data_IF_766464275618
#
_entry.id   IF_766464275618
#
_cell.length_a   1.000
_cell.length_b   1.000
_cell.length_c   1.000
_cell.angle_alpha   90.00
_cell.angle_beta   90.00
_cell.angle_gamma   90.00
#
_symmetry.space_group_name_H-M   'P 1'
#
loop_
_entity.id
_entity.type
_entity.pdbx_description
1 polymer ?
#
# COMPACT_ATOMS: atom_id res chain seq x y z
N UNK A 1 -6.14 -10.97 5.05
CA UNK A 1 -6.77 -10.52 4.06
C UNK A 1 -7.06 -8.91 4.11
N UNK A 2 -6.87 -8.19 2.91
CA UNK A 2 -6.84 -6.48 3.27
C UNK A 2 -8.17 -5.99 3.10
N UNK A 3 -8.55 -5.77 4.01
CA UNK A 3 -9.89 -4.92 4.38
C UNK A 3 -10.74 -4.70 3.13
N UNK A 4 -11.91 -5.24 2.40
CA UNK A 4 -12.09 -4.55 1.74
C UNK A 4 -13.08 -4.07 1.84
N UNK A 5 -12.69 -2.86 1.76
CA UNK A 5 -13.77 -1.44 2.11
C UNK A 5 -14.84 -1.22 0.47
N UNK A 6 -16.33 -1.04 0.84
CA UNK A 6 -17.01 -0.68 -0.16
C UNK A 6 -16.90 -0.02 -1.12
N UNK A 7 -15.66 0.98 -0.74
CA UNK A 7 -15.30 2.19 -1.89
C UNK A 7 -14.03 2.02 -2.28
N UNK A 8 -13.41 1.81 -3.34
CA UNK A 8 -11.96 1.57 -3.73
C UNK A 8 -11.24 2.89 -3.79
N UNK A 9 -11.15 3.53 -2.27
CA UNK A 9 -10.71 5.08 -2.07
C UNK A 9 -9.47 5.37 -3.22
N UNK A 10 -10.01 6.22 -4.64
CA UNK A 10 -9.23 6.84 -5.39
C UNK A 10 -8.28 7.84 -4.74
N UNK A 11 -8.45 8.11 -3.58
CA UNK A 11 -8.10 9.40 -3.28
C UNK A 11 -6.78 9.61 -2.40
N UNK A 12 -7.24 7.93 -2.12
CA UNK A 12 -6.68 7.49 -0.64
C UNK A 12 -5.36 7.00 -1.42
N UNK A 13 -5.42 6.21 -2.91
CA UNK A 13 -4.61 5.77 -3.71
C UNK A 13 -3.67 7.17 -4.20
N UNK A 14 -3.88 8.45 -4.82
CA UNK A 14 -3.24 9.28 -5.01
C UNK A 14 -2.50 9.74 -3.74
N UNK A 15 -3.42 9.99 -2.77
CA UNK A 15 -2.46 10.52 -1.53
C UNK A 15 -1.31 9.92 -1.47
N UNK A 16 -1.30 8.07 -1.35
CA UNK A 16 -0.26 7.20 -1.09
C UNK A 16 1.06 7.39 -2.17
N UNK A 17 0.62 7.16 -3.39
CA UNK A 17 1.48 7.60 -4.46
C UNK A 17 2.31 8.90 -4.11
N UNK A 18 1.26 9.71 -4.66
CA UNK A 18 2.10 11.11 -3.84
C UNK A 18 3.00 11.17 -3.09
N UNK A 19 2.77 10.69 -1.68
CA UNK A 19 3.85 10.34 -0.85
C UNK A 19 4.78 9.21 -0.89
N UNK A 20 4.63 8.65 -1.62
CA UNK A 20 5.90 7.86 -2.16
C UNK A 20 7.15 8.61 -2.51
N UNK A 21 6.69 9.37 -3.86
CA UNK A 21 7.48 10.00 -4.63
C UNK A 21 8.10 11.08 -4.05
N UNK A 22 7.23 11.88 -2.58
CA UNK A 22 8.09 13.18 -2.28
C UNK A 22 9.20 12.37 -0.64
N UNK A 23 9.09 11.21 -0.55
CA UNK A 23 9.88 10.29 0.36
C UNK A 23 11.35 9.52 -0.20
N UNK A 24 10.82 8.74 -1.85
CA UNK A 24 11.65 8.10 -1.83
C UNK A 24 12.16 8.45 -3.56
N UNK A 25 11.36 9.93 -3.79
CA UNK A 25 12.04 10.16 -5.05
C UNK A 25 11.08 9.60 -6.33
N UNK A 26 11.34 9.92 -7.54
CA UNK A 26 10.99 9.31 -8.92
C UNK A 26 11.78 7.93 -8.90
N UNK A 27 10.73 6.59 -8.77
CA UNK A 27 11.32 5.44 -9.68
C UNK A 27 11.46 4.84 -11.15
N UNK A 28 12.67 4.60 -11.39
CA UNK A 28 12.68 4.39 -12.96
C UNK A 28 11.40 3.35 -13.23
N UNK A 29 11.13 2.22 -12.43
CA UNK A 29 10.29 1.57 -12.47
C UNK A 29 8.84 1.42 -11.30
N UNK A 30 7.85 1.27 -11.78
CA UNK A 30 6.55 1.35 -10.85
C UNK A 30 6.18 -0.15 -11.02
N UNK A 31 5.63 -1.13 -10.35
CA UNK A 31 5.59 -1.92 -9.70
C UNK A 31 3.99 -1.96 -9.35
N UNK A 32 2.57 -2.08 -9.87
CA UNK A 32 1.58 -2.25 -8.99
C UNK A 32 0.96 -3.75 -9.44
N UNK A 33 -0.03 -3.78 -8.22
CA UNK A 33 -1.06 -5.06 -8.79
C UNK A 33 -2.44 -4.04 -10.08
N UNK A 34 -3.18 -4.85 -10.41
CA UNK A 34 -4.28 -4.94 -10.78
C UNK A 34 -5.42 -4.01 -11.02
N UNK A 35 -4.98 -3.08 -9.59
CA UNK A 35 -5.80 -2.56 -9.04
C UNK A 35 -6.35 -1.00 -9.35
N UNK A 36 -7.91 -1.09 -10.04
CA UNK A 36 -8.33 0.01 -10.85
C UNK A 36 -7.68 1.66 -10.59
N UNK A 37 -7.53 1.90 -9.10
CA UNK A 37 -7.73 2.81 -8.32
C UNK A 37 -6.08 3.39 -8.49
N UNK A 38 -5.12 2.54 -8.26
CA UNK A 38 -3.68 2.69 -8.29
C UNK A 38 -3.10 2.98 -9.96
N UNK A 39 -4.08 2.88 -10.74
CA UNK A 39 -3.80 2.64 -12.28
C UNK A 39 -4.28 4.34 -12.42
N UNK A 40 -5.23 4.74 -12.16
CA UNK A 40 -6.30 5.77 -11.64
C UNK A 40 -5.52 6.92 -11.16
N UNK A 41 -4.89 6.38 -10.07
CA UNK A 41 -3.78 7.19 -9.30
C UNK A 41 -2.95 7.57 -9.89
N UNK A 42 -2.01 6.74 -10.28
CA UNK A 42 -0.73 6.97 -11.61
C UNK A 42 -1.26 8.12 -12.52
N UNK A 43 -1.91 7.78 -13.60
CA UNK A 43 -2.63 8.76 -14.79
C UNK A 43 -2.48 10.29 -14.58
N UNK A 44 -2.94 10.06 -13.24
CA UNK A 44 -3.35 11.45 -12.66
C UNK A 44 -2.11 12.20 -12.47
N UNK A 45 -1.36 11.10 -11.12
CA UNK A 45 -0.05 11.80 -10.79
C UNK A 45 0.86 12.07 -12.27
N UNK A 46 0.67 10.95 -13.08
CA UNK A 46 1.99 11.88 -14.36
C UNK A 46 1.47 12.93 -15.49
N UNK A 47 0.14 12.98 -15.58
CA UNK A 47 -0.46 14.65 -16.05
C UNK A 47 0.01 15.42 -14.72
N UNK A 48 0.25 15.15 -13.71
CA UNK A 48 0.41 16.57 -12.97
C UNK A 48 2.16 16.38 -12.30
N UNK A 49 2.82 15.54 -13.56
CA UNK A 49 4.90 16.13 -13.52
C UNK A 49 5.26 15.33 -12.46
N UNK A 50 4.48 14.44 -11.84
CA UNK A 50 4.97 13.21 -10.97
C UNK A 50 5.21 11.68 -12.22
N UNK A 51 5.95 11.13 -11.73
CA UNK A 51 6.20 9.98 -12.29
C UNK A 51 6.34 10.11 -13.65
N UNK A 52 6.51 11.29 -14.63
CA UNK A 52 7.34 11.45 -15.98
C UNK A 52 8.13 10.05 -16.69
N UNK A 53 9.33 10.03 -16.28
CA UNK A 53 9.84 9.10 -16.44
C UNK A 53 10.14 7.62 -16.12
N UNK A 54 9.09 7.27 -14.97
CA UNK A 54 8.92 5.66 -14.63
C UNK A 54 8.07 5.40 -15.67
N UNK A 55 8.70 3.99 -15.36
CA UNK A 55 7.95 3.03 -16.60
C UNK A 55 7.34 1.92 -15.11
N UNK A 56 5.85 1.89 -15.62
CA UNK A 56 4.38 1.23 -15.07
C UNK A 56 4.31 0.07 -15.68
N UNK A 57 4.69 -1.22 -14.88
CA UNK A 57 4.70 -2.67 -15.14
C UNK A 57 3.87 -3.34 -14.28
N UNK A 58 2.66 -4.25 -14.49
CA UNK A 58 1.93 -5.03 -14.18
C UNK A 58 2.47 -6.66 -14.16
N UNK A 59 3.34 -6.78 -14.00
CA UNK A 59 3.68 -8.31 -14.01
C UNK A 59 3.37 -8.89 -13.34
N UNK A 60 2.96 -10.54 -13.21
CA UNK A 60 2.51 -11.21 -12.81
C UNK A 60 3.17 -11.77 -11.35
N UNK A 61 4.52 -12.38 -11.72
CA UNK A 61 5.45 -12.63 -10.93
C UNK A 61 5.88 -11.82 -9.65
N UNK A 62 6.09 -10.48 -10.44
CA UNK A 62 6.83 -9.05 -9.31
C UNK A 62 5.36 -8.82 -8.46
N UNK A 63 3.72 -9.36 -8.93
CA UNK A 63 2.48 -9.12 -7.81
C UNK A 63 2.86 -10.06 -7.18
N UNK A 64 3.48 -11.28 -7.20
CA UNK A 64 3.10 -12.45 -6.27
C UNK A 64 4.53 -11.95 -5.31
N UNK A 65 5.17 -11.13 -5.64
CA UNK A 65 6.29 -10.99 -4.84
C UNK A 65 6.01 -10.19 -3.01
N UNK A 66 4.98 -8.57 -4.03
CA UNK A 66 4.09 -7.76 -3.28
C UNK A 66 2.95 -8.52 -2.90
N UNK A 67 2.62 -9.54 -3.19
CA UNK A 67 1.18 -10.48 -2.67
C UNK A 67 1.94 -11.21 -1.40
N UNK A 68 3.38 -12.08 -1.56
CA UNK A 68 3.83 -12.14 -0.26
C UNK A 68 4.41 -11.47 1.05
N UNK A 69 4.97 -10.52 0.23
CA UNK A 69 5.24 -8.87 1.74
C UNK A 69 4.03 -8.73 2.20
N UNK A 70 2.70 -8.58 1.75
CA UNK A 70 1.70 -8.52 2.50
C UNK A 70 1.92 -9.82 3.45
N UNK A 71 1.97 -10.80 3.21
CA UNK A 71 1.69 -11.94 4.39
C UNK A 71 2.50 -11.57 5.51
N UNK A 72 3.77 -10.85 5.72
CA UNK A 72 4.56 -11.35 6.69
C UNK A 72 4.19 -9.93 7.32
N UNK A 73 3.32 -8.49 6.62
CA UNK A 73 2.56 -7.29 7.55
C UNK A 73 1.46 -7.79 8.16
N UNK A 74 0.32 -8.76 7.27
CA UNK A 74 -0.43 -9.13 7.92
C UNK A 74 -0.19 -9.83 9.12
N UNK A 75 0.79 -11.04 8.85
CA UNK A 75 0.75 -11.65 10.17
C UNK A 75 1.06 -11.22 11.73
N UNK A 76 1.92 -9.64 11.57
CA UNK A 76 2.56 -8.77 12.27
C UNK A 76 1.31 -8.13 12.85
N UNK A 77 0.34 -7.59 12.15
CA UNK A 77 -0.95 -7.24 12.73
C UNK A 77 -1.84 -7.77 13.14
N UNK A 78 -2.28 -9.95 12.75
CA UNK A 78 -2.53 -10.25 13.51
C UNK A 78 -2.08 -10.29 15.01
N UNK A 79 -0.80 -10.91 15.17
CA UNK A 79 0.01 -10.71 16.10
C UNK A 79 -0.53 -9.96 17.39
N UNK A 80 -0.06 -8.35 16.64
CA UNK A 80 -0.44 -7.53 17.61
C UNK A 80 -1.76 -7.20 17.53
N UNK A 81 -2.98 -8.04 17.09
CA UNK A 81 -4.28 -7.59 17.31
C UNK A 81 -4.66 -7.39 19.41
N UNK A 82 -3.81 -8.27 19.67
CA UNK A 82 -3.94 -8.41 21.31
C UNK A 82 -3.62 -7.04 21.71
N UNK A 83 -3.05 -6.54 21.13
CA UNK A 83 -2.62 -4.96 21.57
C UNK A 83 -3.46 -3.34 20.99
N UNK A 84 -4.14 -4.08 20.18
CA UNK A 84 -5.13 -2.81 19.30
C UNK A 84 -5.99 -2.10 20.38
N UNK A 85 -5.98 -3.00 21.66
CA UNK A 85 -7.27 -1.99 22.83
C UNK A 85 -6.38 -2.02 24.00
N UNK A 86 -6.34 -0.69 24.35
CA UNK A 86 -5.91 -0.18 25.39
C UNK A 86 -5.99 -0.97 26.90
N UNK A 87 -6.94 -1.32 27.12
CA UNK A 87 -7.23 -2.35 28.23
C UNK A 87 -6.39 -3.80 28.42
N UNK A 88 -6.61 -4.10 26.59
CA UNK A 88 -5.78 -5.50 26.54
C UNK A 88 -4.49 -5.44 26.79
N UNK A 89 -3.84 -4.48 26.02
CA UNK A 89 -2.04 -3.69 26.16
C UNK A 89 -2.08 -3.97 27.50
N UNK A 90 -2.98 -3.14 28.71
CA UNK A 90 -2.53 -3.26 30.19
C UNK A 90 -2.63 -4.62 30.75
N UNK A 91 -3.39 -4.95 30.21
CA UNK A 91 -3.96 -6.23 31.17
C UNK A 91 -2.57 -7.24 30.59
N UNK A 92 -1.78 -7.16 29.29
CA UNK A 92 -0.35 -8.11 29.09
C UNK A 92 0.94 -7.52 29.41
N UNK A 93 0.56 -6.48 30.05
CA UNK A 93 2.10 -5.53 30.64
C UNK A 93 1.56 -5.77 32.38
N UNK A 94 0.30 -6.43 32.61
CA UNK A 94 0.57 -6.56 34.51
C UNK A 94 0.61 -7.92 34.77
N UNK A 95 0.48 -9.20 33.99
CA UNK A 95 0.96 -10.48 34.07
C UNK A 95 -0.47 -10.82 33.93
#
# INVERSE_FOLDING_TARGET
DIQLRKTRDHQAAYMFMKRLVKAFGGPTVLTTDKAPALLCAFKKLKKNGFYVHTKHCTVKHLNNLIEQDHRHIKRRFVKSAGFQNLRHASRTLKG
#
